data_IF_241201334880
#
_entry.id   IF_241201334880
#
_cell.length_a   1.000
_cell.length_b   1.000
_cell.length_c   1.000
_cell.angle_alpha   90.00
_cell.angle_beta   90.00
_cell.angle_gamma   90.00
#
_symmetry.space_group_name_H-M   'P 1'
#
loop_
_entity.id
_entity.type
_entity.pdbx_description
1 polymer ?
#
# COMPACT_ATOMS: atom_id res chain seq x y z
N UNK A 1 -8.77 -30.77 -36.76
CA UNK A 1 -7.99 -29.54 -36.36
C UNK A 1 -8.66 -28.21 -36.25
N UNK A 2 -8.76 -28.01 -35.17
CA UNK A 2 -9.31 -26.48 -34.81
C UNK A 2 -9.23 -25.34 -35.76
N UNK A 3 -10.73 -24.71 -36.46
CA UNK A 3 -10.22 -23.49 -37.30
C UNK A 3 -9.71 -22.05 -36.35
N UNK A 4 -9.73 -22.06 -35.03
CA UNK A 4 -9.01 -20.51 -34.56
C UNK A 4 -7.40 -21.01 -34.82
N UNK A 5 -6.96 -22.32 -34.62
CA UNK A 5 -5.49 -22.22 -34.51
C UNK A 5 -4.76 -22.19 -36.29
N UNK A 6 -5.80 -21.81 -36.65
CA UNK A 6 -5.32 -21.56 -38.40
C UNK A 6 -5.80 -20.15 -38.83
N UNK A 7 -6.24 -18.94 -38.15
CA UNK A 7 -6.72 -17.70 -37.96
C UNK A 7 -5.80 -16.66 -36.94
N UNK A 8 -4.95 -17.35 -36.02
CA UNK A 8 -4.40 -16.82 -34.92
C UNK A 8 -3.50 -17.68 -34.80
N UNK A 9 -2.28 -17.95 -35.71
CA UNK A 9 -1.26 -18.94 -35.13
C UNK A 9 -0.77 -18.87 -33.68
N UNK A 10 -0.61 -19.54 -33.18
CA UNK A 10 -0.15 -20.03 -31.40
C UNK A 10 -0.82 -19.01 -30.54
N UNK A 11 -1.60 -19.08 -29.66
CA UNK A 11 -1.99 -18.15 -28.70
C UNK A 11 -0.95 -18.36 -27.42
N UNK A 12 0.25 -17.36 -27.54
CA UNK A 12 1.04 -17.41 -26.04
C UNK A 12 0.34 -16.46 -25.32
N UNK A 13 0.32 -16.74 -24.14
CA UNK A 13 0.17 -16.31 -23.03
C UNK A 13 0.55 -14.97 -23.09
N UNK A 14 0.22 -13.50 -22.10
CA UNK A 14 0.07 -12.38 -22.51
C UNK A 14 1.39 -12.25 -22.31
N UNK A 15 2.39 -11.60 -23.25
CA UNK A 15 4.24 -11.54 -23.12
C UNK A 15 3.97 -10.66 -22.00
N UNK A 16 4.33 -10.44 -20.94
CA UNK A 16 4.95 -9.88 -20.09
C UNK A 16 6.59 -9.19 -20.69
N UNK A 17 6.28 -7.78 -20.85
CA UNK A 17 7.12 -6.68 -21.67
C UNK A 17 8.75 -7.26 -20.82
N UNK A 18 9.21 -8.59 -20.77
CA UNK A 18 10.65 -8.76 -20.16
C UNK A 18 11.82 -7.74 -21.27
N UNK A 19 12.23 -7.04 -20.16
CA UNK A 19 13.30 -6.33 -21.60
C UNK A 19 14.25 -7.20 -21.80
N UNK A 20 15.82 -6.65 -22.49
CA UNK A 20 16.54 -6.96 -23.09
C UNK A 20 17.23 -8.00 -22.17
N UNK A 21 17.28 -8.09 -21.13
CA UNK A 21 17.86 -8.89 -19.66
C UNK A 21 17.13 -9.89 -19.57
N UNK A 22 15.65 -9.98 -19.48
CA UNK A 22 14.68 -10.77 -19.15
C UNK A 22 14.30 -10.84 -18.18
N UNK A 23 14.64 -9.51 -17.68
CA UNK A 23 14.04 -8.87 -16.61
C UNK A 23 12.67 -8.72 -16.76
N UNK A 24 11.55 -8.84 -15.54
CA UNK A 24 10.41 -8.01 -15.62
C UNK A 24 10.49 -6.66 -14.93
N UNK A 25 10.78 -5.68 -15.76
CA UNK A 25 10.87 -4.37 -14.68
C UNK A 25 9.33 -3.22 -15.04
N UNK A 26 8.60 -3.92 -14.85
CA UNK A 26 7.69 -3.61 -14.62
C UNK A 26 6.89 -4.03 -13.52
N UNK A 27 7.17 -5.24 -13.00
CA UNK A 27 6.53 -5.67 -12.18
C UNK A 27 7.64 -5.26 -10.75
N UNK A 28 8.98 -5.11 -11.55
CA UNK A 28 9.63 -3.98 -9.94
C UNK A 28 9.39 -2.90 -9.90
N UNK A 29 8.77 -1.99 -11.42
CA UNK A 29 8.30 -0.92 -10.98
C UNK A 29 7.58 -0.59 -10.11
N UNK A 30 6.19 -1.12 -10.69
CA UNK A 30 5.05 -1.70 -9.38
C UNK A 30 5.23 -1.71 -8.29
N UNK A 31 6.09 -2.51 -8.06
CA UNK A 31 6.36 -3.28 -6.44
C UNK A 31 7.10 -1.77 -5.58
N UNK A 32 8.21 -1.21 -6.45
CA UNK A 32 9.03 -0.32 -5.91
C UNK A 32 7.31 1.23 -5.52
N UNK A 33 6.68 1.26 -6.16
CA UNK A 33 5.65 2.33 -5.95
C UNK A 33 4.80 1.78 -4.37
N UNK A 34 4.60 0.74 -4.84
CA UNK A 34 3.62 0.03 -3.49
C UNK A 34 4.67 0.02 -2.18
N UNK A 35 5.58 -0.25 -2.41
CA UNK A 35 5.98 -0.08 -1.31
C UNK A 35 6.58 1.11 -0.37
N UNK A 36 6.91 2.74 -1.36
CA UNK A 36 6.87 3.45 -0.96
C UNK A 36 4.98 4.24 -0.62
N UNK A 37 4.27 3.85 -1.59
CA UNK A 37 3.16 4.16 -0.81
C UNK A 37 2.72 3.59 0.48
N UNK A 38 3.20 2.69 1.11
CA UNK A 38 3.17 2.10 2.33
C UNK A 38 3.76 2.55 3.22
N UNK A 39 4.94 3.34 3.12
CA UNK A 39 6.14 3.97 3.94
C UNK A 39 4.99 5.03 4.35
N UNK A 40 4.55 6.03 2.98
CA UNK A 40 3.62 6.88 2.67
C UNK A 40 2.63 7.25 4.24
N UNK A 41 1.78 6.27 3.47
CA UNK A 41 0.74 6.09 4.52
C UNK A 41 1.07 5.72 5.65
N UNK A 42 2.09 5.29 6.36
CA UNK A 42 2.53 5.17 7.88
C UNK A 42 3.12 6.66 8.28
N UNK A 43 3.38 7.35 7.43
CA UNK A 43 3.42 8.34 7.61
C UNK A 43 2.11 9.39 8.43
N UNK A 44 1.34 9.14 6.92
CA UNK A 44 -0.38 10.35 7.52
C UNK A 44 -0.81 9.69 8.62
N UNK A 45 -0.62 8.32 8.81
CA UNK A 45 -1.02 7.48 10.20
C UNK A 45 -0.72 8.52 11.12
N UNK A 46 1.15 8.63 11.71
CA UNK A 46 1.47 9.14 12.74
C UNK A 46 1.25 10.64 12.63
N UNK A 47 1.40 11.59 11.69
CA UNK A 47 0.79 12.55 11.56
C UNK A 47 -0.58 13.26 12.24
N UNK A 48 -1.75 12.22 11.69
CA UNK A 48 -2.88 11.95 12.06
C UNK A 48 -2.52 11.67 13.37
N UNK A 49 -2.34 11.04 14.16
CA UNK A 49 -2.51 10.75 15.74
C UNK A 49 -1.86 12.21 16.44
N UNK A 50 -0.55 12.75 15.96
CA UNK A 50 -0.07 13.47 16.24
C UNK A 50 -1.54 14.93 16.15
N UNK A 51 -1.70 15.16 15.25
CA UNK A 51 -2.39 16.43 14.74
C UNK A 51 -3.56 16.67 15.99
N UNK A 52 -4.28 15.08 15.79
CA UNK A 52 -5.51 14.94 16.99
C UNK A 52 -5.27 14.80 18.22
N UNK A 53 -4.20 14.93 18.66
CA UNK A 53 -3.73 14.67 19.96
C UNK A 53 -3.30 16.06 20.29
N UNK A 54 -2.83 16.93 19.40
CA UNK A 54 -2.69 18.56 19.58
C UNK A 54 -4.21 19.04 19.75
N UNK A 55 -5.20 18.56 18.98
CA UNK A 55 -6.49 19.19 19.23
C UNK A 55 -7.40 18.62 20.53
N UNK A 56 -7.16 17.88 20.16
CA UNK A 56 -7.80 16.53 22.02
C UNK A 56 -7.28 17.86 22.78
N UNK A 57 -5.76 18.26 23.41
CA UNK A 57 -5.43 19.06 24.47
C UNK A 57 -6.10 20.53 23.84
N UNK A 58 -6.23 20.80 23.22
CA UNK A 58 -7.02 22.17 22.93
C UNK A 58 -8.61 22.62 22.49
N UNK A 59 -8.89 21.09 23.27
CA UNK A 59 -10.89 20.99 23.06
C UNK A 59 -11.20 21.43 24.08
N UNK A 60 -12.01 22.55 24.05
CA UNK A 60 -13.39 23.19 25.25
C UNK A 60 -14.00 22.11 25.85
N UNK A 61 -15.02 21.75 24.99
CA UNK A 61 -15.83 20.92 24.93
C UNK A 61 -15.64 19.25 25.39
N UNK A 62 -16.64 18.63 25.57
CA UNK A 62 -16.25 17.19 26.14
C UNK A 62 -16.58 16.43 24.59
N UNK A 63 -17.76 16.70 24.17
CA UNK A 63 -17.83 16.09 23.08
C UNK A 63 -17.01 16.18 21.74
N UNK A 64 -16.35 17.38 21.51
CA UNK A 64 -15.01 17.61 20.93
C UNK A 64 -13.85 16.68 20.68
N UNK A 65 -13.30 16.86 22.56
CA UNK A 65 -12.79 16.08 22.75
C UNK A 65 -13.12 14.15 23.03
N UNK A 66 -14.25 13.67 23.08
CA UNK A 66 -14.12 12.59 22.47
C UNK A 66 -13.74 11.96 21.11
N UNK A 67 -15.11 13.10 20.09
CA UNK A 67 -14.32 13.00 18.98
C UNK A 67 -13.16 12.16 18.63
N UNK A 68 -12.38 13.38 18.89
CA UNK A 68 -10.20 13.33 18.44
C UNK A 68 -9.73 12.06 19.05
N UNK A 69 -10.61 11.58 20.07
CA UNK A 69 -10.17 10.23 20.91
C UNK A 69 -10.34 8.99 20.45
N UNK A 70 -11.77 9.51 19.61
CA UNK A 70 -12.07 8.19 18.52
C UNK A 70 -10.74 8.49 17.10
N UNK A 71 -10.99 9.49 16.64
CA UNK A 71 -10.12 9.48 15.63
C UNK A 71 -8.57 8.93 16.01
N UNK A 72 -8.26 9.30 17.01
CA UNK A 72 -6.90 8.77 17.27
C UNK A 72 -6.78 7.63 17.50
N UNK A 73 -8.19 6.70 17.55
CA UNK A 73 -7.91 4.87 17.69
C UNK A 73 -7.96 4.52 16.68
N UNK A 74 -9.00 5.11 16.01
CA UNK A 74 -8.28 4.67 14.67
C UNK A 74 -7.38 4.92 13.98
N UNK A 75 -6.38 5.87 13.72
CA UNK A 75 -5.08 6.13 12.79
C UNK A 75 -4.38 5.13 13.81
N UNK A 76 -4.72 4.98 14.88
CA UNK A 76 -3.66 3.99 15.60
C UNK A 76 -3.61 2.57 15.06
N UNK A 77 -5.52 1.99 14.81
CA UNK A 77 -5.67 1.10 14.10
C UNK A 77 -5.40 0.89 12.33
N UNK A 78 -5.00 2.06 12.06
CA UNK A 78 -4.35 2.14 10.69
C UNK A 78 -3.11 1.61 10.96
N UNK A 79 -2.29 2.51 11.63
CA UNK A 79 -0.80 2.51 11.40
C UNK A 79 -0.51 1.22 11.86
N UNK A 80 -1.32 0.29 12.47
CA UNK A 80 -0.95 -0.91 12.68
C UNK A 80 -1.37 -2.01 11.69
N UNK A 81 -2.31 -1.87 11.26
CA UNK A 81 -2.48 -2.53 9.69
C UNK A 81 -0.94 -1.98 8.58
N UNK A 82 -1.01 -1.08 8.13
CA UNK A 82 0.01 -0.86 7.43
C UNK A 82 1.41 -1.35 8.01
N UNK A 83 1.43 -1.45 9.34
CA UNK A 83 2.67 -2.07 9.63
C UNK A 83 3.42 -3.43 9.45
N UNK A 84 1.93 -4.02 9.63
CA UNK A 84 1.55 -5.39 9.28
C UNK A 84 1.77 -5.69 7.89
N UNK A 85 1.12 -4.79 6.98
CA UNK A 85 1.27 -5.34 5.70
C UNK A 85 3.14 -5.00 5.57
N UNK A 86 3.76 -4.05 5.82
CA UNK A 86 5.22 -3.82 5.38
C UNK A 86 5.94 -5.35 6.11
N UNK A 87 5.86 -5.32 7.33
CA UNK A 87 6.33 -6.36 7.82
C UNK A 87 6.33 -8.06 6.36
N UNK A 88 5.12 -7.87 6.38
CA UNK A 88 5.24 -8.88 5.31
C UNK A 88 5.32 -9.19 4.05
N UNK A 89 5.25 -7.84 3.44
CA UNK A 89 5.91 -7.57 2.48
C UNK A 89 7.87 -8.17 2.15
N UNK A 90 8.17 -7.17 3.73
CA UNK A 90 9.84 -7.94 3.83
C UNK A 90 9.86 -9.08 3.83
N UNK A 91 9.30 -10.05 4.54
CA UNK A 91 9.24 -11.18 4.58
C UNK A 91 9.33 -11.87 3.58
N UNK A 92 8.16 -11.55 2.14
CA UNK A 92 8.15 -12.21 1.27
C UNK A 92 9.38 -11.84 -0.05
N UNK A 93 10.15 -10.80 0.67
CA UNK A 93 11.44 -10.37 -0.28
C UNK A 93 11.17 -9.68 -1.12
N UNK A 94 10.00 -8.71 -1.11
CA UNK A 94 9.63 -7.73 -2.16
C UNK A 94 10.04 -6.20 -1.16
N UNK A 95 10.56 -6.41 -0.06
CA UNK A 95 11.21 -4.90 0.31
C UNK A 95 12.58 -4.55 -0.01
N UNK A 96 12.97 -3.39 -0.66
CA UNK A 96 13.96 -3.37 -1.23
C UNK A 96 14.44 -1.74 -0.96
#
# INVERSE_FOLDING_TARGET
MSFWKRLFGGGGEPETKKGQYGVDYVGVSEMLAFNRNLVEALNHEKQGIELYSRFLSEANDERGREMYRRLIDEEKQHLKMVHDEIEEHKKQGYWS
#
